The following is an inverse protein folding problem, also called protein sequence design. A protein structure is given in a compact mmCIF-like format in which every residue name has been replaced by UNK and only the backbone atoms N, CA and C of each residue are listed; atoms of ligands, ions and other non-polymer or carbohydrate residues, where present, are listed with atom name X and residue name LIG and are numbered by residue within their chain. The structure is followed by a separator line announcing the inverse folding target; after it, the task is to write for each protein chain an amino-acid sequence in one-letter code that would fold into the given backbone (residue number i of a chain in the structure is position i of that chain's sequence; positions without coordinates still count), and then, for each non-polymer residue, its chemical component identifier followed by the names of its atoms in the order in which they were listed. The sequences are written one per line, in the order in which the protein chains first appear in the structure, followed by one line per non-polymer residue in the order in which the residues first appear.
data_IF_297132675942
#
_entry.id   IF_297132675942
#
_cell.length_a   1.000
_cell.length_b   1.000
_cell.length_c   1.000
_cell.angle_alpha   90.00
_cell.angle_beta   90.00
_cell.angle_gamma   90.00
#
_symmetry.space_group_name_H-M   'P 1'
#
loop_
_entity.id
_entity.type
_entity.pdbx_description
1 polymer ?
#
# COMPACT_ATOMS: atom_id res chain seq x y z
N UNK A 1 -3.19 -9.19 19.95
CA UNK A 1 -3.49 -7.74 18.93
C UNK A 1 -2.26 -7.77 18.02
N UNK A 2 -2.62 -7.81 16.70
CA UNK A 2 -2.05 -7.83 15.31
C UNK A 2 -1.33 -6.37 15.49
N UNK A 3 -0.17 -7.18 15.04
CA UNK A 3 1.22 -6.21 14.65
C UNK A 3 0.72 -5.44 13.36
N UNK A 4 0.00 -3.55 13.74
CA UNK A 4 -0.54 -3.19 12.16
C UNK A 4 0.62 -3.08 10.79
N UNK A 5 2.18 -3.35 11.39
CA UNK A 5 3.14 -3.06 10.42
C UNK A 5 2.93 -4.43 9.62
N UNK A 6 2.74 -5.59 10.38
CA UNK A 6 2.36 -6.90 9.55
C UNK A 6 1.05 -6.94 8.56
N UNK A 7 0.43 -6.48 9.16
CA UNK A 7 -1.14 -6.45 8.59
C UNK A 7 -1.07 -5.38 7.38
N UNK A 8 -0.11 -4.09 7.73
CA UNK A 8 -0.02 -3.73 6.58
C UNK A 8 0.81 -4.32 5.30
N UNK A 9 1.95 -5.18 6.04
CA UNK A 9 2.18 -5.83 4.81
C UNK A 9 2.25 -7.23 3.99
N UNK A 10 1.05 -7.50 4.83
CA UNK A 10 0.20 -8.63 4.12
C UNK A 10 -0.72 -7.95 3.26
N UNK A 11 -1.39 -6.40 3.90
CA UNK A 11 -2.36 -6.33 2.48
C UNK A 11 -1.73 -5.54 1.48
N UNK A 12 -0.61 -4.94 1.37
CA UNK A 12 0.23 -4.34 0.22
C UNK A 12 0.86 -6.07 -0.34
N UNK A 13 1.14 -6.74 0.27
CA UNK A 13 1.70 -7.65 -0.44
C UNK A 13 0.34 -8.81 -1.55
N UNK A 14 -0.78 -8.93 -0.74
CA UNK A 14 -2.23 -9.19 -1.50
C UNK A 14 -2.14 -8.50 -2.87
N UNK A 15 -2.24 -7.08 -2.46
CA UNK A 15 -2.60 -6.10 -3.13
C UNK A 15 -1.69 -5.77 -4.73
N UNK A 16 -0.42 -6.07 -4.23
CA UNK A 16 0.66 -5.98 -5.53
C UNK A 16 0.60 -7.57 -6.32
N UNK A 17 0.36 -8.39 -5.73
CA UNK A 17 0.20 -9.71 -6.22
C UNK A 17 -0.91 -9.52 -7.07
N UNK A 18 -2.27 -8.87 -6.74
CA UNK A 18 -3.12 -8.72 -7.60
C UNK A 18 -3.26 -7.95 -8.32
N UNK A 19 -2.47 -6.70 -8.84
CA UNK A 19 -1.94 -5.77 -9.76
C UNK A 19 -1.11 -6.20 -10.97
N UNK A 20 -0.27 -7.27 -10.20
CA UNK A 20 0.70 -7.50 -11.38
C UNK A 20 -0.49 -8.95 -12.69
N UNK A 21 -1.18 -9.43 -12.06
CA UNK A 21 -1.75 -10.28 -12.80
C UNK A 21 -2.85 -9.50 -13.71
N UNK A 22 -3.08 -8.23 -12.84
CA UNK A 22 -4.05 -7.57 -13.91
C UNK A 22 -3.41 -6.94 -15.41
N UNK A 23 -4.14 -7.21 -16.69
CA UNK A 23 -3.84 -6.47 -17.77
C UNK A 23 -3.84 -5.41 -17.62
N UNK A 24 -3.33 -4.04 -18.25
CA UNK A 24 -3.49 -2.66 -17.93
C UNK A 24 -4.22 -1.93 -19.20
N UNK A 25 -4.38 -3.06 -20.25
CA UNK A 25 -5.34 -2.57 -21.63
C UNK A 25 -6.32 -3.60 -21.44
N UNK A 26 -6.61 -4.27 -20.35
CA UNK A 26 -7.83 -4.84 -20.62
C UNK A 26 -9.05 -3.52 -20.19
N UNK A 27 -9.96 -3.61 -21.07
CA UNK A 27 -11.30 -2.75 -20.21
C UNK A 27 -12.21 -2.39 -19.48
N UNK A 28 -12.00 -3.63 -18.06
CA UNK A 28 -11.81 -3.63 -16.74
C UNK A 28 -10.47 -3.27 -16.47
N UNK A 29 -9.84 -2.99 -16.46
CA UNK A 29 -8.33 -2.68 -15.71
C UNK A 29 -8.63 -1.72 -14.80
N UNK A 30 -9.76 -0.38 -15.37
CA UNK A 30 -10.04 0.12 -13.80
C UNK A 30 -10.57 -0.33 -12.63
N UNK A 31 -11.66 -1.18 -12.97
CA UNK A 31 -12.48 -1.53 -12.06
C UNK A 31 -12.12 -2.79 -11.57
N UNK A 32 -11.11 -3.69 -11.49
CA UNK A 32 -9.97 -4.30 -10.74
C UNK A 32 -9.35 -3.62 -10.29
N UNK A 33 -8.41 -2.73 -11.14
CA UNK A 33 -7.72 -1.93 -9.73
C UNK A 33 -8.51 -1.13 -8.35
N UNK A 34 -9.38 -0.75 -9.00
CA UNK A 34 -10.33 -0.48 -7.45
C UNK A 34 -10.72 -1.07 -6.70
N UNK A 35 -11.24 -2.34 -7.28
CA UNK A 35 -11.38 -3.42 -6.27
C UNK A 35 -10.54 -4.04 -5.47
N UNK A 36 -8.94 -3.89 -5.80
CA UNK A 36 -8.00 -4.11 -5.25
C UNK A 36 -7.61 -3.43 -3.97
N UNK A 37 -7.47 -1.94 -4.60
CA UNK A 37 -7.97 -0.79 -3.91
C UNK A 37 -8.36 -0.88 -2.53
N UNK A 38 -10.36 -1.00 -2.87
CA UNK A 38 -10.85 -1.11 -1.99
C UNK A 38 -11.06 -2.72 -1.11
N UNK A 39 -10.09 -3.17 -1.10
CA UNK A 39 -9.94 -4.77 -0.71
C UNK A 39 -8.64 -4.98 0.22
N UNK A 40 -7.57 -3.78 -0.02
CA UNK A 40 -6.55 -3.12 1.02
C UNK A 40 -7.19 -2.70 1.36
N UNK A 41 -8.00 -1.73 1.88
CA UNK A 41 -8.65 -0.04 2.71
C UNK A 41 -9.76 -1.28 3.76
N UNK A 42 -10.34 -2.64 3.16
CA UNK A 42 -11.04 -3.40 4.42
C UNK A 42 -9.95 -3.96 5.21
N UNK A 43 -8.74 -4.50 4.53
CA UNK A 43 -7.70 -5.30 5.48
C UNK A 43 -7.06 -4.38 6.06
N UNK A 44 -7.08 -3.43 5.86
CA UNK A 44 -6.08 -2.14 6.48
C UNK A 44 -7.19 -1.66 7.61
N UNK A 45 -8.24 -1.64 7.83
CA UNK A 45 -9.26 -0.81 8.64
C UNK A 45 -9.42 -0.92 9.96
N UNK A 46 -8.97 -1.93 10.72
CA UNK A 46 -8.96 -2.24 11.80
C UNK A 46 -7.74 -2.21 12.54
N UNK A 47 -6.35 -1.77 11.81
CA UNK A 47 -4.96 -1.06 12.07
C UNK A 47 -4.97 0.16 11.51
N UNK A 48 -6.28 0.72 10.75
CA UNK A 48 -5.54 2.19 10.52
C UNK A 48 -5.19 3.23 11.34
N UNK A 49 -5.95 3.41 12.60
CA UNK A 49 -5.28 4.52 13.50
C UNK A 49 -3.95 3.94 13.92
N UNK A 50 -3.78 2.96 14.00
CA UNK A 50 -2.35 2.76 14.91
C UNK A 50 -1.19 3.08 13.17
N UNK A 51 -2.05 2.95 12.19
CA UNK A 51 -0.89 3.11 11.44
C UNK A 51 -1.15 4.31 11.31
N UNK A 52 -1.43 5.28 11.21
CA UNK A 52 -1.29 6.86 11.30
C UNK A 52 -0.84 7.26 12.54
N UNK A 53 -0.64 6.77 13.14
CA UNK A 53 -0.12 7.07 14.86
C UNK A 53 1.25 6.96 14.84
N UNK A 54 1.80 5.56 13.88
CA UNK A 54 2.96 5.13 13.65
C UNK A 54 3.66 6.44 12.51
N UNK A 55 2.98 6.59 11.24
CA UNK A 55 3.23 7.36 10.29
C UNK A 55 3.64 8.81 11.17
N UNK A 56 3.04 9.35 12.59
CA UNK A 56 3.31 10.55 12.60
C UNK A 56 4.25 10.46 13.46
N UNK A 57 4.17 9.37 14.88
CA UNK A 57 5.58 9.37 15.45
C UNK A 57 7.02 9.24 14.35
N UNK A 58 7.12 8.49 13.15
CA UNK A 58 8.09 9.43 12.19
C UNK A 58 7.64 9.37 10.76
N UNK A 59 7.85 10.92 10.88
CA UNK A 59 7.67 11.42 9.92
C UNK A 59 8.77 11.04 8.28
N UNK A 60 8.48 10.54 7.17
CA UNK A 60 8.93 10.31 6.52
C UNK A 60 9.89 8.69 6.67
N UNK A 61 9.48 8.09 7.63
CA UNK A 61 9.72 7.04 7.65
C UNK A 61 9.33 5.82 6.71
N UNK A 62 9.24 4.46 6.97
CA UNK A 62 8.59 3.79 5.79
C UNK A 62 7.41 3.78 5.72
N UNK A 63 6.50 3.58 7.10
CA UNK A 63 4.87 3.72 7.31
C UNK A 63 4.36 4.85 6.55
N UNK A 64 5.14 6.08 7.08
CA UNK A 64 4.35 6.97 6.57
C UNK A 64 4.88 7.09 5.05
N UNK A 65 5.88 6.78 4.63
CA UNK A 65 6.12 6.84 2.89
C UNK A 65 5.03 6.00 2.50
N UNK A 66 4.51 4.54 2.97
CA UNK A 66 3.71 3.88 2.08
C UNK A 66 2.71 3.91 2.29
N UNK A 67 1.98 4.45 3.06
CA UNK A 67 0.77 5.06 3.46
C UNK A 67 0.36 6.73 2.22
N UNK A 68 1.82 7.17 2.15
CA UNK A 68 1.61 8.74 0.92
C UNK A 68 1.40 7.67 -0.54
N UNK A 69 2.56 6.47 -0.78
CA UNK A 69 1.97 5.77 -2.25
C UNK A 69 0.81 5.04 -1.87
N UNK A 70 0.16 4.51 -1.61
CA UNK A 70 -0.79 3.76 -1.41
C UNK A 70 -2.47 4.90 -1.75
N UNK A 71 -1.68 6.18 -1.26
CA UNK A 71 -2.99 7.57 -1.02
C UNK A 71 -2.87 8.14 -3.33
N UNK A 72 -1.32 7.67 -3.01
CA UNK A 72 -1.33 8.09 -4.79
C UNK A 72 -2.03 7.46 -5.63
N UNK A 73 -1.72 5.77 -5.11
CA UNK A 73 -2.41 4.64 -6.25
C UNK A 73 -3.73 5.07 -6.25
N UNK A 74 -4.61 5.22 -5.00
CA UNK A 74 -6.17 5.40 -5.00
C UNK A 74 -6.06 6.79 -6.15
N UNK A 75 -5.82 7.88 -5.81
CA UNK A 75 -6.09 9.36 -6.43
C UNK A 75 -5.22 8.46 -7.74
N UNK A 76 -4.58 7.80 -8.66
CA UNK A 76 -4.35 8.15 -9.92
C UNK A 76 -5.70 6.74 -10.03
N UNK A 77 -6.16 5.73 -9.90
CA UNK A 77 -7.39 5.03 -9.99
C UNK A 77 -8.23 6.06 -10.17
N UNK A 78 -8.89 6.55 -9.49
CA UNK A 78 -9.75 7.15 -9.07
C UNK A 78 -9.78 8.21 -10.38
N UNK A 79 -8.27 8.52 -10.66
CA UNK A 79 -8.57 9.55 -12.42
C UNK A 79 -8.56 8.68 -13.17
N UNK A 80 -8.28 7.58 -13.36
CA UNK A 80 -8.45 6.52 -14.34
C UNK A 80 -6.99 6.09 -15.09
N UNK A 81 -6.32 6.75 -14.35
CA UNK A 81 -4.39 5.96 -14.51
C UNK A 81 -4.02 4.76 -13.81
N UNK A 82 -4.35 3.48 -14.47
CA UNK A 82 -4.66 2.28 -13.93
C UNK A 82 -2.70 1.70 -14.07
N UNK A 83 -2.36 2.32 -14.83
CA UNK A 83 -0.22 2.52 -14.56
C UNK A 83 -0.04 3.34 -13.60
N UNK A 84 -0.42 4.74 -13.48
CA UNK A 84 0.17 4.97 -12.43
C UNK A 84 0.23 4.86 -10.73
N UNK A 85 -1.07 4.47 -11.01
CA UNK A 85 -1.64 3.58 -9.83
C UNK A 85 -0.70 2.43 -9.45
N UNK A 86 -0.65 1.32 -10.18
CA UNK A 86 0.26 0.25 -9.99
C UNK A 86 1.70 0.71 -9.48
N UNK A 87 2.36 1.47 -10.62
CA UNK A 87 3.61 2.07 -9.88
C UNK A 87 3.64 2.71 -8.32
N UNK A 88 2.63 3.11 -8.29
CA UNK A 88 2.27 3.95 -6.53
C UNK A 88 2.49 2.37 -5.81
N UNK A 89 1.20 1.57 -5.78
CA UNK A 89 1.22 0.10 -5.31
C UNK A 89 2.84 -0.15 -5.32
N UNK A 90 3.48 -0.37 -6.04
CA UNK A 90 5.17 -1.21 -6.01
C UNK A 90 5.84 -0.12 -5.08
N UNK A 91 5.86 1.73 -5.42
CA UNK A 91 6.49 1.97 -4.70
C UNK A 91 6.35 1.84 -2.96
N UNK A 92 4.89 2.19 -2.25
CA UNK A 92 4.56 1.63 -1.25
C UNK A 92 5.19 -0.28 -0.85
N UNK A 93 4.81 -1.27 -1.18
CA UNK A 93 5.86 -2.25 -1.11
C UNK A 93 7.36 -2.10 -0.82
N UNK A 94 8.08 -1.78 -1.82
CA UNK A 94 9.47 -1.05 -1.35
C UNK A 94 9.70 -0.32 -0.54
N UNK A 95 8.90 0.61 0.08
CA UNK A 95 8.89 1.50 1.25
C UNK A 95 9.12 0.43 2.42
N UNK A 96 8.10 -0.49 2.51
CA UNK A 96 8.27 -1.31 3.26
C UNK A 96 9.32 -2.64 3.73
N UNK A 97 9.58 -2.99 2.59
CA UNK A 97 10.75 -3.32 2.20
C UNK A 97 12.05 -3.15 2.86
N UNK A 98 12.21 -1.82 2.49
CA UNK A 98 13.25 -0.83 3.53
C UNK A 98 12.90 -1.08 5.02
N UNK A 99 12.28 -1.11 5.62
CA UNK A 99 11.65 -1.10 7.31
C UNK A 99 12.08 -2.24 7.44
N UNK A 100 11.61 -3.57 6.48
CA UNK A 100 12.08 -4.78 6.66
C UNK A 100 13.88 -5.37 6.60
N UNK A 101 14.77 -4.82 6.35
CA UNK A 101 15.85 -4.52 6.30
C UNK A 101 16.57 -3.60 7.05
N UNK A 102 16.02 -2.63 7.55
CA UNK A 102 16.37 -1.39 8.43
C UNK A 102 15.92 -2.71 10.28
N UNK A 103 16.50 -3.49 10.36
CA UNK A 103 15.94 -4.14 11.02
C UNK A 103 16.15 -3.98 12.56
N UNK A 104 15.93 -3.87 13.86
CA UNK A 104 15.71 -3.61 15.05
C UNK A 104 17.29 -3.18 15.61
N UNK A 105 18.53 -2.28 14.65
CA UNK A 105 19.68 -1.74 15.19
C UNK A 105 19.13 -0.01 15.39
N UNK A 106 19.16 0.74 16.48
CA UNK A 106 20.09 0.99 17.24
C UNK A 106 19.59 1.05 18.58
N UNK A 107 20.51 0.33 19.29
CA UNK A 107 19.87 0.61 21.10
C UNK A 107 21.02 1.90 21.36
#
# INVERSE_FOLDING_TARGET
MDDPVAVLRVAVDSAVQAVLRLDPHHADARQEITRVLAGFAAATAPVRDRLLELAARTPNGPVSATLGFLRDADDQAAGGDVQAARVFLLAGRTALFRLARAGPTDG
#
